data_IF_189817152539
#
_entry.id   IF_189817152539
#
_cell.length_a   1.000
_cell.length_b   1.000
_cell.length_c   1.000
_cell.angle_alpha   90.00
_cell.angle_beta   90.00
_cell.angle_gamma   90.00
#
_symmetry.space_group_name_H-M   'P 1'
#
loop_
_entity.id
_entity.type
_entity.pdbx_description
1 polymer ?
#
# COMPACT_ATOMS: atom_id res chain seq x y z
N UNK A 1 45.48 40.91 -32.94
CA UNK A 1 44.34 40.60 -32.58
C UNK A 1 43.48 39.10 -33.50
N UNK A 2 43.96 38.81 -34.76
CA UNK A 2 43.36 37.90 -35.40
C UNK A 2 43.64 36.21 -34.54
N UNK A 3 45.36 36.38 -34.14
CA UNK A 3 46.08 34.57 -33.46
C UNK A 3 45.39 34.29 -31.80
N UNK A 4 44.93 35.71 -30.91
CA UNK A 4 44.19 35.57 -30.14
C UNK A 4 42.71 35.20 -30.22
N UNK A 5 42.29 35.31 -31.06
CA UNK A 5 40.58 35.20 -31.08
C UNK A 5 41.03 33.30 -31.57
N UNK A 6 41.65 32.58 -32.30
CA UNK A 6 42.20 31.40 -32.61
C UNK A 6 42.22 30.54 -31.30
N UNK A 7 43.35 31.32 -30.53
CA UNK A 7 43.50 30.12 -29.26
C UNK A 7 42.67 30.36 -28.52
N UNK A 8 41.75 31.39 -28.13
CA UNK A 8 40.40 31.21 -27.45
C UNK A 8 39.33 30.22 -27.37
N UNK A 9 39.13 30.02 -29.07
CA UNK A 9 38.14 29.25 -29.74
C UNK A 9 38.55 27.72 -29.68
N UNK A 10 40.09 27.41 -29.73
CA UNK A 10 40.63 26.13 -29.79
C UNK A 10 40.58 25.79 -27.89
N UNK A 11 40.74 26.82 -27.36
CA UNK A 11 40.61 26.50 -25.58
C UNK A 11 39.43 25.96 -25.21
N UNK A 12 38.11 26.77 -25.22
CA UNK A 12 36.53 26.75 -25.54
C UNK A 12 36.05 25.34 -25.94
N UNK A 13 37.16 25.13 -27.03
CA UNK A 13 36.49 23.76 -27.73
C UNK A 13 37.26 22.40 -26.90
N UNK A 14 38.21 22.85 -26.41
CA UNK A 14 39.33 21.68 -25.94
C UNK A 14 38.45 21.76 -24.92
N UNK A 15 37.70 22.36 -24.14
CA UNK A 15 37.63 22.35 -22.57
C UNK A 15 35.88 21.77 -22.44
N UNK A 16 35.29 21.67 -23.88
CA UNK A 16 34.12 21.41 -24.10
C UNK A 16 33.57 19.72 -24.20
N UNK A 17 34.91 19.64 -25.10
CA UNK A 17 35.52 18.00 -25.34
C UNK A 17 35.72 16.95 -24.19
N UNK A 18 36.63 18.10 -23.08
CA UNK A 18 36.95 17.19 -21.71
C UNK A 18 35.72 16.85 -20.97
N UNK A 19 34.13 17.65 -21.00
CA UNK A 19 33.24 17.41 -20.34
C UNK A 19 32.72 16.23 -20.34
N UNK A 20 32.58 16.25 -21.81
CA UNK A 20 32.16 14.90 -22.33
C UNK A 20 32.75 13.27 -21.73
N UNK A 21 33.91 13.47 -21.49
CA UNK A 21 34.12 12.38 -21.16
C UNK A 21 35.29 11.92 -19.54
N UNK A 22 34.19 12.17 -18.88
CA UNK A 22 34.47 11.92 -17.53
C UNK A 22 33.44 10.66 -17.70
N UNK A 23 33.89 9.79 -17.52
CA UNK A 23 33.18 8.38 -16.81
C UNK A 23 31.89 8.45 -15.92
N UNK A 24 30.70 8.51 -16.22
CA UNK A 24 29.55 8.50 -15.65
C UNK A 24 29.90 7.47 -14.41
N UNK A 25 30.23 7.94 -13.44
CA UNK A 25 30.34 7.05 -12.13
C UNK A 25 28.81 6.41 -12.11
N UNK A 26 29.13 5.06 -12.45
CA UNK A 26 27.65 3.92 -12.17
C UNK A 26 27.73 4.02 -10.50
N UNK A 27 26.48 5.19 -10.03
CA UNK A 27 25.82 4.95 -8.98
C UNK A 27 25.95 3.46 -8.27
N UNK A 28 26.65 2.88 -7.71
CA UNK A 28 26.01 1.23 -7.50
C UNK A 28 24.41 1.49 -7.07
N UNK A 29 23.55 0.86 -7.83
CA UNK A 29 22.25 0.78 -7.99
C UNK A 29 22.05 0.01 -7.02
N UNK A 30 21.28 0.43 -6.15
CA UNK A 30 21.60 -0.07 -4.58
C UNK A 30 21.60 -1.76 -4.20
N UNK A 31 23.21 -1.73 -3.57
CA UNK A 31 23.76 -2.62 -3.07
C UNK A 31 22.03 -2.88 -2.39
N UNK A 32 21.63 -4.23 -2.10
CA UNK A 32 20.26 -4.59 -1.34
C UNK A 32 20.49 -4.54 0.06
N UNK A 33 19.87 -3.56 0.35
CA UNK A 33 19.17 -3.49 1.69
C UNK A 33 18.04 -4.89 1.45
N UNK A 34 18.13 -5.39 2.02
CA UNK A 34 17.38 -6.55 2.03
C UNK A 34 15.59 -5.71 1.90
N UNK A 35 14.83 -5.39 0.54
CA UNK A 35 13.92 -4.88 0.53
C UNK A 35 12.53 -5.62 1.35
N UNK A 36 12.86 -5.82 2.89
CA UNK A 36 11.41 -6.14 3.20
C UNK A 36 10.46 -6.71 2.66
N UNK A 37 10.21 -7.97 2.46
CA UNK A 37 9.18 -8.30 1.87
C UNK A 37 8.08 -7.95 2.07
N UNK A 38 7.50 -7.13 1.61
CA UNK A 38 6.07 -6.53 2.06
C UNK A 38 4.98 -7.67 2.05
N UNK A 39 4.79 -8.47 1.30
CA UNK A 39 4.11 -9.27 1.03
C UNK A 39 4.00 -10.52 2.83
N UNK A 40 4.86 -10.23 3.03
CA UNK A 40 5.19 -11.40 4.37
C UNK A 40 4.51 -11.20 5.64
N UNK A 41 4.43 -9.56 5.96
CA UNK A 41 3.93 -8.85 7.12
C UNK A 41 2.02 -8.91 6.41
N UNK A 42 1.87 -8.64 5.25
CA UNK A 42 0.79 -8.40 4.93
C UNK A 42 0.03 -9.94 4.92
N UNK A 43 0.85 -10.75 4.79
CA UNK A 43 -0.16 -12.24 4.96
C UNK A 43 -0.06 -12.44 6.53
N UNK A 44 1.08 -12.46 7.30
CA UNK A 44 1.46 -12.74 8.98
C UNK A 44 -0.11 -11.61 9.41
N UNK A 45 -0.68 -10.32 9.11
CA UNK A 45 -1.50 -9.96 9.21
C UNK A 45 -3.06 -10.16 9.19
N UNK A 46 -2.88 -10.82 7.83
CA UNK A 46 -4.11 -11.63 7.31
C UNK A 46 -4.58 -12.66 8.02
N UNK A 47 -3.55 -13.91 8.61
CA UNK A 47 -3.68 -14.41 9.14
C UNK A 47 -4.09 -14.27 10.70
N UNK A 48 -3.43 -13.32 10.96
CA UNK A 48 -3.82 -12.69 12.42
C UNK A 48 -5.32 -12.25 12.49
N UNK A 49 -5.79 -11.65 11.81
CA UNK A 49 -7.21 -11.24 11.67
C UNK A 49 -8.13 -12.45 11.20
N UNK A 50 -7.76 -13.72 10.78
CA UNK A 50 -8.66 -14.52 10.61
C UNK A 50 -8.56 -15.65 12.21
N UNK A 51 -7.48 -15.42 12.85
CA UNK A 51 -7.43 -15.74 14.25
C UNK A 51 -8.21 -14.82 15.14
N UNK A 52 -8.71 -13.46 15.01
CA UNK A 52 -9.26 -12.38 16.02
C UNK A 52 -8.19 -12.11 16.64
N UNK A 53 -6.99 -11.68 15.95
CA UNK A 53 -5.79 -11.34 16.93
C UNK A 53 -5.94 -9.36 16.51
N UNK A 54 -6.65 -8.80 16.55
CA UNK A 54 -6.62 -7.58 15.12
C UNK A 54 -5.29 -6.89 15.92
N UNK A 55 -4.72 -6.48 17.09
CA UNK A 55 -3.92 -5.69 17.74
C UNK A 55 -2.28 -6.37 16.81
N UNK A 56 -1.73 -7.35 16.58
CA UNK A 56 -1.44 -8.25 16.25
C UNK A 56 -1.26 -8.01 14.36
N UNK A 57 -2.09 -8.11 14.01
CA UNK A 57 -2.86 -7.56 12.56
C UNK A 57 -2.22 -6.17 12.33
N UNK A 58 -2.62 -5.82 12.96
CA UNK A 58 -2.32 -3.79 12.95
C UNK A 58 -1.10 -3.65 12.69
N UNK A 59 -0.50 -4.34 13.88
CA UNK A 59 1.18 -4.42 13.67
C UNK A 59 1.94 -5.11 12.50
N UNK A 60 1.48 -6.10 12.22
CA UNK A 60 2.20 -6.12 10.62
C UNK A 60 1.71 -5.29 9.40
N UNK A 61 0.37 -4.93 9.52
CA UNK A 61 0.20 -3.88 8.41
C UNK A 61 0.97 -2.61 8.69
N UNK A 62 1.23 -2.29 9.51
CA UNK A 62 2.19 -1.14 9.75
C UNK A 62 3.16 -0.92 9.06
N UNK A 63 4.02 -2.67 9.43
CA UNK A 63 5.54 -2.76 8.95
C UNK A 63 5.17 -2.43 7.30
N UNK A 64 4.51 -3.31 6.93
CA UNK A 64 3.89 -3.72 5.38
C UNK A 64 4.05 -1.88 4.77
N UNK A 65 3.25 -1.41 5.20
CA UNK A 65 2.49 0.36 4.87
C UNK A 65 4.20 1.18 5.47
N UNK A 66 5.35 0.70 6.22
CA UNK A 66 6.61 1.29 6.06
C UNK A 66 7.15 0.81 5.17
N UNK A 67 7.40 -0.95 4.81
CA UNK A 67 8.24 -0.95 3.79
C UNK A 67 8.00 -0.58 2.55
N UNK A 68 6.34 -0.67 1.79
CA UNK A 68 6.22 0.15 0.66
C UNK A 68 4.83 1.09 1.62
N UNK A 69 5.05 2.19 0.88
CA UNK A 69 4.31 3.57 1.46
C UNK A 69 3.24 3.70 0.56
N UNK A 70 3.11 2.81 -0.60
CA UNK A 70 1.89 2.84 -1.87
C UNK A 70 1.38 1.45 -1.44
N UNK A 71 1.52 0.61 -0.81
CA UNK A 71 0.82 -0.33 -0.85
C UNK A 71 -0.84 -0.95 -0.51
N UNK A 72 -1.86 -1.27 -1.54
CA UNK A 72 -2.89 -0.83 -2.00
C UNK A 72 -3.35 -2.14 -0.52
N UNK A 73 -2.57 -3.34 -0.85
CA UNK A 73 -3.07 -4.15 0.41
C UNK A 73 -3.09 -3.75 1.83
N UNK A 74 -2.07 -3.11 2.35
CA UNK A 74 -1.49 -2.56 3.49
C UNK A 74 -3.01 -2.02 3.96
N UNK A 75 -2.62 -1.05 3.34
CA UNK A 75 -3.44 0.26 3.72
C UNK A 75 -5.18 -0.22 3.71
N UNK A 76 -5.87 -0.81 3.08
CA UNK A 76 -7.22 -1.92 3.00
C UNK A 76 -7.00 -2.56 3.91
N UNK A 77 -6.49 -3.83 4.56
CA UNK A 77 -6.38 -4.33 5.69
C UNK A 77 -6.04 -3.85 6.87
N UNK A 78 -5.67 -2.55 6.86
CA UNK A 78 -5.64 -1.87 8.26
C UNK A 78 -7.15 -0.85 8.57
N UNK A 79 -7.12 -0.65 7.25
CA UNK A 79 -8.38 0.43 7.08
C UNK A 79 -9.71 -0.58 7.70
N UNK A 80 -10.18 -2.14 7.45
CA UNK A 80 -10.85 -2.72 7.70
C UNK A 80 -10.95 -2.59 9.26
N UNK A 81 -9.89 -3.10 9.93
CA UNK A 81 -9.87 -2.71 11.28
C UNK A 81 -9.93 -1.47 11.97
N UNK A 82 -9.53 -0.32 11.24
CA UNK A 82 -9.91 0.80 12.04
C UNK A 82 -11.37 1.14 11.74
N UNK A 83 -12.39 0.40 10.32
CA UNK A 83 -13.26 0.83 10.72
C UNK A 83 -14.04 0.17 11.76
N UNK A 84 -13.88 -1.04 12.07
CA UNK A 84 -13.76 -2.11 13.27
C UNK A 84 -13.70 -1.65 14.46
N UNK A 85 -12.66 -0.51 14.65
CA UNK A 85 -12.75 0.13 15.68
C UNK A 85 -13.94 1.10 15.88
N UNK A 86 -15.04 1.83 14.57
CA UNK A 86 -15.30 2.70 14.83
C UNK A 86 -14.57 4.00 14.23
N UNK A 87 -13.41 3.66 13.67
CA UNK A 87 -12.88 4.75 13.39
C UNK A 87 -12.54 5.36 11.89
N UNK A 88 -14.01 5.70 11.63
CA UNK A 88 -14.55 5.69 10.23
C UNK A 88 -13.92 6.28 9.00
N UNK A 89 -13.50 7.90 9.56
CA UNK A 89 -12.76 8.97 9.38
C UNK A 89 -11.24 8.28 8.66
N UNK A 90 -10.65 7.82 9.40
CA UNK A 90 -9.33 7.26 9.73
C UNK A 90 -8.90 5.80 8.62
N UNK A 91 -9.67 5.04 8.49
CA UNK A 91 -10.93 4.16 8.04
C UNK A 91 -11.01 4.09 6.59
N UNK A 92 -11.81 5.86 6.19
CA UNK A 92 -12.07 6.13 4.89
C UNK A 92 -10.30 7.10 4.47
N UNK A 93 -9.88 7.81 4.61
CA UNK A 93 -8.72 8.65 4.60
C UNK A 93 -7.67 6.87 3.94
N UNK A 94 -7.10 6.05 5.37
CA UNK A 94 -6.62 4.69 5.14
C UNK A 94 -7.07 4.15 3.09
N UNK A 95 -8.33 3.67 2.83
CA UNK A 95 -8.81 2.93 1.63
C UNK A 95 -9.10 4.31 0.62
N UNK A 96 -8.76 5.50 0.45
CA UNK A 96 -8.61 6.40 -0.27
C UNK A 96 -7.01 6.27 -0.94
N UNK A 97 -5.83 6.28 0.19
CA UNK A 97 -4.69 6.39 -0.25
C UNK A 97 -4.58 4.29 -0.94
N UNK A 98 -5.50 3.71 -0.65
CA UNK A 98 -5.37 2.40 -0.94
C UNK A 98 -6.01 2.46 -2.68
N UNK A 99 -6.50 3.45 -2.72
CA UNK A 99 -7.31 3.26 -3.91
C UNK A 99 -6.47 3.86 -5.19
N UNK A 100 -5.38 5.08 -5.04
CA UNK A 100 -5.01 5.85 -5.88
C UNK A 100 -3.55 4.36 -6.83
N UNK A 101 -2.87 3.45 -5.94
CA UNK A 101 -2.65 2.36 -6.43
C UNK A 101 -3.15 1.26 -6.97
N UNK A 102 -4.34 1.20 -6.63
CA UNK A 102 -5.05 -0.21 -6.61
C UNK A 102 -4.97 -0.91 -7.91
N UNK A 103 -5.05 -0.42 -9.04
CA UNK A 103 -4.94 -0.73 -10.51
C UNK A 103 -3.92 -1.66 -10.52
N UNK A 104 -2.61 -1.47 -9.85
CA UNK A 104 -1.29 -1.58 -10.22
C UNK A 104 -0.91 -3.30 -9.87
N UNK A 105 -2.14 -3.92 -9.00
CA UNK A 105 -1.81 -4.75 -8.32
C UNK A 105 -3.11 -5.76 -9.25
N UNK A 106 -2.08 -6.74 -9.95
CA UNK A 106 -3.06 -7.60 -11.06
C UNK A 106 -3.34 -9.00 -10.88
N UNK A 107 -2.78 -9.30 -9.10
CA UNK A 107 -2.68 -10.97 -8.75
C UNK A 107 -4.30 -11.17 -8.70
N UNK A 108 -4.21 -12.27 -8.55
CA UNK A 108 -5.74 -12.91 -7.89
C UNK A 108 -5.60 -11.93 -6.24
N UNK A 109 -6.92 -12.73 -5.54
CA UNK A 109 -6.66 -12.43 -3.81
C UNK A 109 -7.78 -13.36 -3.47
N UNK A 110 -7.13 -13.38 -1.90
CA UNK A 110 -8.02 -13.92 -0.71
C UNK A 110 -8.92 -12.88 -0.23
N UNK A 111 -10.16 -12.67 -0.33
CA UNK A 111 -10.45 -11.62 0.48
C UNK A 111 -11.77 -12.28 1.79
N UNK A 112 -11.31 -12.01 2.79
CA UNK A 112 -12.25 -12.42 4.17
C UNK A 112 -13.07 -11.02 4.47
N UNK A 113 -14.26 -10.97 4.69
CA UNK A 113 -15.53 -10.00 5.06
C UNK A 113 -15.96 -9.86 6.25
N UNK A 114 -15.89 -9.06 6.84
CA UNK A 114 -16.58 -8.94 7.87
C UNK A 114 -18.20 -8.72 8.00
N UNK A 115 -19.15 -9.32 8.58
CA UNK A 115 -20.50 -9.26 8.60
C UNK A 115 -20.50 -7.41 9.02
N UNK A 116 -21.20 -7.05 7.82
CA UNK A 116 -21.87 -5.31 8.10
C UNK A 116 -20.71 -4.76 8.21
N UNK A 117 -18.97 -5.31 7.58
CA UNK A 117 -17.89 -4.37 7.54
C UNK A 117 -17.40 -4.48 6.25
N UNK A 118 -16.15 -4.04 5.87
CA UNK A 118 -15.53 -3.93 4.66
C UNK A 118 -14.86 -5.63 4.79
N UNK A 119 -13.60 -5.60 3.26
CA UNK A 119 -13.31 -6.94 3.26
C UNK A 119 -11.75 -7.26 3.20
N UNK A 120 -10.83 -7.60 4.10
CA UNK A 120 -9.12 -7.89 3.82
C UNK A 120 -9.16 -8.44 2.45
N UNK A 121 -8.31 -8.18 1.97
CA UNK A 121 -7.64 -8.78 0.58
C UNK A 121 -5.84 -9.27 1.12
N UNK A 122 -5.66 -10.70 0.75
CA UNK A 122 -3.99 -10.95 0.78
C UNK A 122 -3.97 -11.27 -0.81
N UNK A 123 -2.77 -11.83 -0.84
CA UNK A 123 -2.17 -12.03 -2.54
C UNK A 123 -1.99 -14.14 -2.08
N UNK A 124 -2.59 -14.28 -2.34
CA UNK A 124 -2.61 -16.02 -2.62
C UNK A 124 -1.14 -16.17 -3.82
N UNK A 125 -0.46 -16.52 -3.46
CA UNK A 125 0.84 -17.21 -4.49
C UNK A 125 0.52 -16.86 -6.05
N UNK A 126 1.40 -15.94 -6.64
CA UNK A 126 2.18 -16.03 -8.17
C UNK A 126 0.91 -16.18 -9.02
N UNK A 127 0.20 -15.76 -9.08
CA UNK A 127 -1.28 -16.11 -10.22
C UNK A 127 -1.74 -14.40 -10.37
N UNK A 128 -1.13 -14.57 -11.46
CA UNK A 128 -1.01 -12.57 -12.53
C UNK A 128 -2.16 -12.70 -13.10
N UNK A 129 -3.57 -11.99 -13.29
CA UNK A 129 -4.67 -11.97 -13.63
C UNK A 129 -4.37 -11.29 -14.85
N UNK A 130 -5.06 -10.55 -15.44
CA UNK A 130 -5.66 -9.38 -16.71
C UNK A 130 -6.26 -8.44 -15.92
N UNK A 131 -6.83 -8.56 -14.59
CA UNK A 131 -7.42 -6.92 -14.62
C UNK A 131 -7.19 -6.76 -12.62
N UNK A 132 -7.29 -5.88 -12.39
CA UNK A 132 -7.08 -5.52 -10.52
C UNK A 132 -8.05 -6.41 -9.71
N UNK A 133 -7.33 -7.15 -9.02
CA UNK A 133 -8.24 -7.90 -8.54
C UNK A 133 -8.53 -6.80 -6.54
N UNK A 134 -7.79 -6.69 -6.60
CA UNK A 134 -7.97 -5.24 -5.27
C UNK A 134 -9.00 -4.47 -5.42
N UNK A 135 -8.40 -3.87 -6.60
CA UNK A 135 -8.96 -2.40 -6.55
C UNK A 135 -10.57 -2.48 -6.59
N UNK A 136 -11.56 -3.43 -7.00
CA UNK A 136 -12.96 -3.72 -6.94
C UNK A 136 -13.28 -3.99 -5.23
N UNK A 137 -12.58 -4.71 -4.64
CA UNK A 137 -12.64 -4.39 -3.06
C UNK A 137 -12.38 -3.23 -2.52
N UNK A 138 -11.59 -2.61 -2.58
CA UNK A 138 -11.29 -1.49 -2.55
C UNK A 138 -12.33 -0.41 -2.92
N UNK A 139 -13.16 -0.51 -3.92
CA UNK A 139 -14.08 0.77 -3.96
C UNK A 139 -15.87 0.06 -3.18
N UNK A 140 -15.20 -1.23 -2.97
CA UNK A 140 -16.32 -1.59 -2.34
C UNK A 140 -16.07 -1.22 -0.69
N UNK A 141 -15.73 -1.46 -0.20
CA UNK A 141 -15.15 -0.87 1.51
C UNK A 141 -15.53 0.50 0.95
N UNK A 142 -15.15 1.19 0.12
CA UNK A 142 -15.25 3.07 0.33
C UNK A 142 -16.90 3.09 0.30
N UNK A 143 -17.31 2.66 -0.66
CA UNK A 143 -18.71 2.15 -0.45
C UNK A 143 -19.85 2.21 0.36
N UNK A 144 -19.06 1.52 1.12
CA UNK A 144 -19.94 0.76 2.40
C UNK A 144 -19.56 1.32 3.62
N UNK A 145 -18.38 2.04 3.73
CA UNK A 145 -17.91 2.85 4.74
C UNK A 145 -18.67 4.56 4.42
N UNK A 146 -18.70 5.00 3.51
CA UNK A 146 -19.51 6.16 3.00
C UNK A 146 -20.53 5.71 3.48
N UNK A 147 -21.56 5.06 3.24
CA UNK A 147 -23.33 5.08 3.21
C UNK A 147 -23.00 4.71 5.08
N UNK A 148 -22.17 3.98 5.69
CA UNK A 148 -21.86 3.84 7.69
C UNK A 148 -21.61 5.43 8.26
N UNK A 149 -20.69 6.51 7.53
CA UNK A 149 -20.46 7.46 7.88
C UNK A 149 -21.57 8.04 7.93
N UNK A 150 -22.45 8.44 6.21
CA UNK A 150 -23.68 9.14 6.29
C UNK A 150 -24.81 8.69 7.37
N UNK A 151 -25.14 7.95 7.41
CA UNK A 151 -25.74 6.90 8.64
C UNK A 151 -25.77 7.47 10.08
N UNK A 152 -24.10 7.22 10.76
CA UNK A 152 -23.49 7.72 11.74
C UNK A 152 -23.84 8.88 12.42
N UNK A 153 -24.19 10.03 10.98
CA UNK A 153 -24.24 11.06 11.13
C UNK A 153 -25.69 11.58 11.49
N UNK A 154 -26.52 10.88 11.01
CA UNK A 154 -27.83 10.63 11.27
C UNK A 154 -28.22 9.94 12.58
N UNK A 155 -27.57 9.38 13.36
CA UNK A 155 -27.79 8.63 14.80
C UNK A 155 -27.10 9.22 15.74
N UNK A 156 -26.82 8.93 17.30
CA UNK A 156 -26.11 9.27 18.32
C UNK A 156 -25.21 7.76 17.81
N UNK A 157 -23.92 8.35 17.94
CA UNK A 157 -22.51 6.98 18.19
C UNK A 157 -22.84 5.52 18.44
N UNK A 158 -23.13 4.66 18.00
CA UNK A 158 -22.97 3.63 18.20
C UNK A 158 -21.99 3.02 18.71
N UNK A 159 -22.27 2.49 19.75
CA UNK A 159 -21.38 1.72 20.94
C UNK A 159 -20.32 0.95 20.17
N UNK A 160 -18.94 0.55 21.30
CA UNK A 160 -18.49 -0.06 20.42
C UNK A 160 -18.77 -1.27 19.90
N UNK A 161 -18.26 -1.50 19.23
CA UNK A 161 -18.86 -3.11 18.02
C UNK A 161 -18.56 -4.08 18.80
N UNK A 162 -20.03 -4.85 18.14
CA UNK A 162 -19.88 -6.01 19.47
C UNK A 162 -18.74 -6.70 19.24
N UNK A 163 -18.83 -7.86 20.44
CA UNK A 163 -17.61 -8.71 20.45
C UNK A 163 -17.43 -9.90 20.00
N UNK A 164 -16.27 -9.49 19.01
CA UNK A 164 -16.13 -10.33 18.14
C UNK A 164 -15.40 -12.36 18.26
N UNK A 165 -16.76 -13.49 18.19
CA UNK A 165 -16.54 -14.90 18.24
C UNK A 165 -15.18 -15.13 17.20
N UNK A 166 -14.14 -15.48 17.47
CA UNK A 166 -13.39 -16.59 16.62
C UNK A 166 -14.26 -17.24 15.50
N UNK A 167 -13.88 -17.38 14.20
CA UNK A 167 -14.28 -18.49 13.35
C UNK A 167 -13.61 -19.87 14.48
N UNK A 168 -15.05 -20.61 14.53
CA UNK A 168 -14.70 -22.09 14.81
C UNK A 168 -13.87 -22.66 14.70
N UNK A 169 -12.69 -22.86 15.54
CA UNK A 169 -11.56 -24.22 14.78
C UNK A 169 -11.85 -25.27 13.78
N UNK A 170 -11.78 -25.63 12.99
CA UNK A 170 -12.15 -26.78 12.20
C UNK A 170 -11.09 -27.51 12.67
N UNK A 171 -11.87 -29.20 13.93
CA UNK A 171 -10.32 -30.01 14.16
C UNK A 171 -10.06 -30.53 12.48
#
# INVERSE_FOLDING_TARGET
MRNTRKYVILAVVAALCLFMALPVMAQPKGGAMMAMDVYTPIAAGYDFVREGKYDAAKSEFAKAMKADPNNSFAFNNNAVLLEREGKLNDALALLNRASEHANEYLDKVTQTCFAGGGCLAVKPLREVGEKSSIAPIIQENIAKLQAKIKATGTAEPAGSPPPMVPPAKTK
#
